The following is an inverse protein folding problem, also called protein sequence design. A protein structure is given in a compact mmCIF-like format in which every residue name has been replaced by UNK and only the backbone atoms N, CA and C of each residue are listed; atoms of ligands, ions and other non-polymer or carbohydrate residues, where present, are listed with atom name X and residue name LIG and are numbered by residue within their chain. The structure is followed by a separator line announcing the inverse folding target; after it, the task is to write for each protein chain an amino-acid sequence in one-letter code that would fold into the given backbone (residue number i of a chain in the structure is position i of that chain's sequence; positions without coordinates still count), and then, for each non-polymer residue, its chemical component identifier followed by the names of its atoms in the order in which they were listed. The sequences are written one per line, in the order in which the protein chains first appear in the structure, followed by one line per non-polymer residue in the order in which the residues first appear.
data_IF_326842052815
#
_entry.id   IF_326842052815
#
_cell.length_a   1.000
_cell.length_b   1.000
_cell.length_c   1.000
_cell.angle_alpha   90.00
_cell.angle_beta   90.00
_cell.angle_gamma   90.00
#
_symmetry.space_group_name_H-M   'P 1'
#
loop_
_entity.id
_entity.type
_entity.pdbx_description
1 polymer ?
#
# COMPACT_ATOMS: atom_id res chain seq x y z
N UNK A 1 -34.88 -2.91 43.19
CA UNK A 1 -34.16 -4.59 42.14
C UNK A 1 -33.21 -4.44 40.84
N UNK A 2 -33.82 -3.77 39.78
CA UNK A 2 -33.06 -3.36 38.20
C UNK A 2 -32.01 -2.51 38.69
N UNK A 3 -32.34 -1.56 39.53
CA UNK A 3 -31.28 -0.65 39.35
C UNK A 3 -30.19 -1.39 40.46
N UNK A 4 -30.23 -1.71 41.19
CA UNK A 4 -29.39 -2.86 42.89
C UNK A 4 -28.42 -3.36 41.65
N UNK A 5 -29.01 -4.99 40.80
CA UNK A 5 -28.67 -5.64 39.97
C UNK A 5 -27.67 -4.76 38.98
N UNK A 6 -27.91 -4.05 38.16
CA UNK A 6 -26.64 -2.71 37.44
C UNK A 6 -26.02 -2.73 38.14
N UNK A 7 -26.01 -1.85 39.55
CA UNK A 7 -25.07 -1.69 40.14
C UNK A 7 -24.12 -2.26 40.48
N UNK A 8 -24.06 -3.59 41.37
CA UNK A 8 -23.70 -4.79 41.56
C UNK A 8 -22.54 -5.35 40.40
N UNK A 9 -23.53 -5.39 39.17
CA UNK A 9 -22.65 -5.84 37.87
C UNK A 9 -21.75 -4.92 37.60
N UNK A 10 -21.65 -3.73 37.45
CA UNK A 10 -20.76 -2.43 37.26
C UNK A 10 -19.63 -2.57 38.39
N UNK A 11 -19.89 -2.73 39.76
CA UNK A 11 -19.03 -3.38 40.57
C UNK A 11 -17.99 -4.35 40.48
N UNK A 12 -18.78 -5.59 40.11
CA UNK A 12 -17.62 -6.55 39.22
C UNK A 12 -17.09 -6.00 38.37
N UNK A 13 -17.40 -5.48 37.52
CA UNK A 13 -16.64 -5.14 36.12
C UNK A 13 -15.39 -4.32 36.46
N UNK A 14 -15.54 -3.72 37.57
CA UNK A 14 -15.03 -2.69 37.87
C UNK A 14 -13.59 -3.43 38.58
N UNK A 15 -13.84 -4.28 39.46
CA UNK A 15 -12.95 -4.95 40.09
C UNK A 15 -12.57 -6.88 39.37
N UNK A 16 -12.94 -6.79 38.12
CA UNK A 16 -13.01 -7.65 37.17
C UNK A 16 -10.92 -7.03 36.91
N UNK A 17 -10.40 -7.95 36.74
CA UNK A 17 -8.74 -7.94 36.77
C UNK A 17 -8.77 -8.07 35.13
N UNK A 18 -8.46 -6.95 34.50
CA UNK A 18 -8.37 -7.24 32.71
C UNK A 18 -7.78 -8.57 32.26
N UNK A 19 -8.85 -9.09 31.32
CA UNK A 19 -7.96 -11.02 31.06
C UNK A 19 -6.74 -10.58 29.91
N UNK A 20 -5.56 -10.29 30.17
CA UNK A 20 -4.47 -10.43 29.22
C UNK A 20 -4.59 -11.01 28.12
N UNK A 21 -5.20 -12.43 28.23
CA UNK A 21 -5.10 -13.18 27.15
C UNK A 21 -5.85 -13.11 26.39
N UNK A 22 -7.50 -12.52 26.86
CA UNK A 22 -8.02 -11.71 25.68
C UNK A 22 -8.07 -10.54 24.90
N UNK A 23 -7.11 -9.67 25.90
CA UNK A 23 -6.29 -8.39 25.34
C UNK A 23 -5.98 -8.58 24.21
N UNK A 24 -5.07 -9.53 23.96
CA UNK A 24 -3.78 -10.12 22.97
C UNK A 24 -4.60 -10.59 21.57
N UNK A 25 -5.60 -11.39 22.17
CA UNK A 25 -6.37 -12.12 20.67
C UNK A 25 -7.03 -11.31 20.33
N UNK A 26 -8.00 -10.08 20.77
CA UNK A 26 -8.18 -8.69 19.85
C UNK A 26 -7.30 -8.23 19.51
N UNK A 27 -6.49 -7.74 20.02
CA UNK A 27 -5.30 -6.95 19.77
C UNK A 27 -4.34 -7.58 18.12
N UNK A 28 -4.97 -9.11 18.31
CA UNK A 28 -3.99 -10.13 16.73
C UNK A 28 -5.46 -9.83 16.26
N UNK A 29 -6.73 -9.47 16.09
CA UNK A 29 -7.83 -9.23 15.54
C UNK A 29 -8.24 -8.40 14.89
N UNK A 30 -7.47 -7.19 14.92
CA UNK A 30 -7.62 -5.92 14.44
C UNK A 30 -6.11 -5.80 13.62
N UNK A 31 -5.49 -6.57 13.58
CA UNK A 31 -4.56 -6.43 12.47
C UNK A 31 -5.07 -7.65 11.01
N UNK A 32 -4.72 -6.56 9.91
CA UNK A 32 -5.20 -7.58 8.58
C UNK A 32 -4.22 -8.66 8.70
N UNK A 33 -5.11 -9.47 7.54
CA UNK A 33 -4.81 -10.74 7.46
C UNK A 33 -3.04 -10.63 6.98
N UNK A 34 -2.35 -11.90 7.70
CA UNK A 34 -0.97 -12.48 7.04
C UNK A 34 -0.88 -12.09 5.81
N UNK A 35 0.21 -11.13 5.03
CA UNK A 35 0.00 -11.04 3.70
C UNK A 35 1.65 -10.62 3.08
N UNK A 36 2.12 -10.89 2.13
CA UNK A 36 3.72 -10.83 1.68
C UNK A 36 3.39 -9.25 1.10
N UNK A 37 4.65 -8.48 1.75
CA UNK A 37 4.97 -7.11 0.74
C UNK A 37 5.53 -7.31 -0.17
N UNK A 38 4.98 -6.87 -1.76
CA UNK A 38 5.55 -7.65 -2.64
C UNK A 38 6.09 -5.99 -3.60
N UNK A 39 7.15 -5.82 -3.77
CA UNK A 39 8.01 -4.91 -4.34
C UNK A 39 7.14 -4.30 -5.92
N UNK A 40 6.93 -5.87 -6.77
CA UNK A 40 6.74 -5.58 -8.00
C UNK A 40 6.09 -7.19 -8.35
N UNK A 41 4.99 -6.92 -9.45
CA UNK A 41 4.52 -7.68 -9.62
C UNK A 41 5.30 -9.32 -9.78
N UNK A 42 4.46 -10.27 -9.18
CA UNK A 42 5.03 -12.05 -9.33
C UNK A 42 4.78 -12.38 -10.34
N UNK A 43 4.79 -12.77 -11.13
CA UNK A 43 4.33 -13.66 -12.27
C UNK A 43 3.56 -14.82 -11.75
N UNK A 44 2.02 -15.50 -12.04
CA UNK A 44 2.09 -16.83 -12.05
C UNK A 44 1.59 -17.48 -12.95
N UNK A 45 1.61 -18.76 -12.50
CA UNK A 45 1.17 -19.59 -13.95
C UNK A 45 1.70 -19.47 -15.11
N UNK A 46 1.20 -19.68 -16.29
CA UNK A 46 2.00 -19.74 -17.74
C UNK A 46 2.79 -18.39 -18.08
N UNK A 47 2.56 -17.23 -17.19
CA UNK A 47 3.15 -16.20 -17.02
C UNK A 47 4.83 -16.01 -16.41
N UNK A 48 4.99 -17.07 -15.71
CA UNK A 48 5.91 -17.11 -14.51
C UNK A 48 7.76 -16.73 -15.81
N UNK A 49 7.58 -17.23 -17.05
CA UNK A 49 8.32 -17.37 -17.57
C UNK A 49 8.92 -16.04 -18.77
N UNK A 50 7.72 -15.57 -18.94
CA UNK A 50 7.63 -14.39 -19.61
C UNK A 50 8.27 -12.76 -19.40
N UNK A 51 9.70 -13.32 -19.99
CA UNK A 51 10.17 -11.79 -19.85
C UNK A 51 9.42 -10.56 -20.60
N UNK A 52 8.93 -9.60 -19.98
CA UNK A 52 8.53 -8.16 -20.83
C UNK A 52 9.94 -7.43 -20.49
N UNK A 53 10.67 -7.78 -21.33
CA UNK A 53 11.70 -6.84 -21.80
C UNK A 53 11.12 -6.01 -22.65
N UNK A 54 11.16 -5.01 -22.19
CA UNK A 54 10.32 -3.50 -23.22
C UNK A 54 11.84 -3.18 -23.76
N UNK A 55 12.25 -3.27 -24.91
CA UNK A 55 12.82 -2.65 -25.59
C UNK A 55 13.07 -1.29 -25.83
N UNK A 56 14.08 -0.74 -24.87
CA UNK A 56 13.93 0.72 -24.24
C UNK A 56 13.94 1.92 -25.96
N UNK A 57 14.43 1.20 -26.98
CA UNK A 57 14.41 2.04 -28.64
C UNK A 57 12.65 1.72 -28.94
N UNK A 58 11.86 1.48 -28.09
CA UNK A 58 10.24 1.00 -28.95
C UNK A 58 9.61 1.88 -27.65
N UNK A 59 10.22 2.68 -26.20
CA UNK A 59 9.64 3.62 -25.77
C UNK A 59 9.55 4.74 -26.53
N UNK A 60 8.64 5.68 -26.28
CA UNK A 60 8.19 7.24 -26.88
C UNK A 60 9.03 7.80 -26.13
N UNK A 61 9.46 8.72 -26.71
CA UNK A 61 10.48 9.94 -26.24
C UNK A 61 9.58 11.14 -26.01
N UNK A 62 9.67 11.53 -24.94
CA UNK A 62 9.15 13.12 -24.90
C UNK A 62 10.14 14.15 -24.75
N UNK A 63 9.08 15.39 -24.68
CA UNK A 63 10.21 16.73 -25.54
C UNK A 63 10.54 17.36 -24.48
N UNK A 64 10.80 16.82 -23.54
CA UNK A 64 11.23 17.71 -22.34
C UNK A 64 12.84 18.46 -21.84
N UNK A 65 13.01 19.23 -22.03
CA UNK A 65 14.17 19.31 -21.87
C UNK A 65 14.91 18.93 -20.72
N UNK A 66 16.31 18.21 -20.77
CA UNK A 66 17.21 17.32 -19.70
C UNK A 66 17.79 18.67 -18.68
N UNK A 67 17.56 19.68 -19.23
CA UNK A 67 18.74 21.12 -18.26
C UNK A 67 17.83 21.92 -17.77
N UNK A 68 16.61 21.26 -17.69
CA UNK A 68 15.22 22.26 -16.87
C UNK A 68 15.05 21.76 -15.24
N UNK A 69 14.89 22.56 -14.54
CA UNK A 69 14.97 22.32 -12.80
C UNK A 69 14.28 20.72 -12.41
N UNK A 70 13.03 20.34 -13.30
CA UNK A 70 12.44 19.47 -12.85
C UNK A 70 11.78 18.86 -14.17
N UNK A 71 12.69 17.63 -15.08
CA UNK A 71 12.07 17.50 -16.52
C UNK A 71 11.56 16.63 -16.07
N UNK A 72 9.73 16.38 -17.04
CA UNK A 72 8.86 15.35 -16.60
C UNK A 72 8.31 15.32 -15.16
N UNK A 73 8.52 16.70 -14.42
CA UNK A 73 7.85 16.76 -13.35
C UNK A 73 6.44 16.51 -13.33
N UNK A 74 5.71 16.39 -11.97
CA UNK A 74 4.40 16.30 -11.93
C UNK A 74 4.04 17.86 -12.22
N UNK A 75 4.54 19.09 -12.02
CA UNK A 75 3.66 19.87 -12.58
C UNK A 75 3.80 20.67 -14.31
N UNK A 76 4.86 19.39 -14.79
CA UNK A 76 5.44 20.20 -16.46
C UNK A 76 4.16 19.39 -17.60
N UNK A 77 4.57 19.87 -18.55
CA UNK A 77 3.66 19.62 -19.42
C UNK A 77 4.10 18.24 -20.83
N UNK A 78 4.90 17.53 -19.68
CA UNK A 78 5.78 16.13 -20.20
C UNK A 78 4.31 15.56 -21.39
N UNK A 79 4.48 14.69 -22.68
CA UNK A 79 4.36 14.38 -23.37
C UNK A 79 3.52 12.88 -22.74
N UNK A 80 4.73 12.43 -22.56
CA UNK A 80 4.36 11.17 -21.88
C UNK A 80 3.56 11.17 -20.53
N UNK A 81 4.15 12.09 -19.84
CA UNK A 81 2.85 12.24 -18.83
C UNK A 81 1.59 12.47 -18.78
N UNK A 82 0.94 13.11 -19.90
CA UNK A 82 0.01 13.68 -20.81
C UNK A 82 -1.11 12.22 -21.02
N UNK A 83 0.20 11.48 -21.77
CA UNK A 83 -0.17 10.05 -22.35
C UNK A 83 -0.42 8.66 -21.11
N UNK A 84 0.24 8.96 -20.19
CA UNK A 84 -0.01 7.73 -18.82
C UNK A 84 1.58 6.78 -19.77
N UNK A 85 2.54 7.55 -19.89
CA UNK A 85 3.66 7.06 -20.61
C UNK A 85 4.63 6.91 -19.63
N UNK A 86 5.63 5.93 -19.30
CA UNK A 86 6.44 6.41 -18.06
C UNK A 86 7.62 6.60 -19.25
N UNK A 87 8.58 8.00 -18.69
CA UNK A 87 9.60 8.00 -19.21
C UNK A 87 10.90 7.22 -19.13
N UNK A 88 11.93 6.94 -20.50
CA UNK A 88 12.76 5.51 -20.09
C UNK A 88 13.92 6.25 -19.31
N UNK A 89 15.00 5.51 -18.43
CA UNK A 89 15.32 5.88 -17.61
C UNK A 89 16.54 7.34 -18.20
N UNK A 90 17.21 7.18 -19.32
CA UNK A 90 17.72 8.26 -19.43
C UNK A 90 17.20 9.55 -19.57
N UNK A 91 15.90 9.69 -19.52
CA UNK A 91 14.82 10.96 -19.51
C UNK A 91 15.02 11.42 -18.13
N UNK A 92 15.39 10.88 -17.19
CA UNK A 92 15.28 11.34 -15.64
C UNK A 92 16.54 11.48 -14.94
#
# INVERSE_FOLDING_TARGET
MAMEHAQRACEILKTASPNEVESMDIASSLLPPHYVKLKVNKPCGSLCGKKIDIEESSLTQCECDPNEVDPCGPYTQCLNRMLLTECGPTCR
#
